data_IF_629320310075
#
_entry.id   IF_629320310075
#
_cell.length_a   1.000
_cell.length_b   1.000
_cell.length_c   1.000
_cell.angle_alpha   90.00
_cell.angle_beta   90.00
_cell.angle_gamma   90.00
#
_symmetry.space_group_name_H-M   'P 1'
#
loop_
_entity.id
_entity.type
_entity.pdbx_description
1 polymer ?
#
# COMPACT_ATOMS: atom_id res chain seq x y z
N UNK A 1 5.09 14.45 -1.10
CA UNK A 1 6.59 14.63 -0.46
C UNK A 1 7.03 12.83 0.24
N UNK A 2 5.66 12.37 0.62
CA UNK A 2 6.28 10.66 1.40
C UNK A 2 7.55 10.62 2.07
N UNK A 3 8.05 11.65 2.63
CA UNK A 3 9.38 12.08 3.46
C UNK A 3 9.15 11.13 4.46
N UNK A 4 7.84 10.77 5.56
CA UNK A 4 7.84 9.56 6.47
C UNK A 4 7.92 8.22 5.71
N UNK A 5 7.15 7.73 5.14
CA UNK A 5 7.72 6.61 4.41
C UNK A 5 9.21 6.04 4.02
N UNK A 6 9.89 6.88 3.52
CA UNK A 6 10.97 7.04 3.13
C UNK A 6 12.10 6.91 3.84
N UNK A 7 11.62 7.68 5.31
CA UNK A 7 12.42 7.62 6.61
C UNK A 7 12.21 5.92 7.33
N UNK A 8 11.35 5.41 7.16
CA UNK A 8 11.05 4.78 7.76
C UNK A 8 11.45 3.16 6.80
N UNK A 9 11.30 3.14 5.47
CA UNK A 9 11.36 2.11 4.87
C UNK A 9 12.29 2.90 3.88
N UNK A 10 13.67 2.46 3.66
CA UNK A 10 14.67 2.89 2.71
C UNK A 10 14.56 2.27 1.54
N UNK A 11 14.49 0.95 1.61
CA UNK A 11 13.83 0.62 0.00
C UNK A 11 13.16 1.07 -1.07
N UNK A 12 12.20 1.90 -0.28
CA UNK A 12 11.30 2.70 -0.88
C UNK A 12 11.70 4.36 -1.35
N UNK A 13 13.04 4.34 -1.06
CA UNK A 13 13.98 6.11 -1.25
C UNK A 13 13.76 6.51 -3.20
N UNK A 14 13.64 5.36 -3.40
CA UNK A 14 14.14 5.94 -5.30
C UNK A 14 12.58 6.10 -5.61
N UNK A 15 11.55 5.54 -5.28
CA UNK A 15 10.37 5.48 -5.84
C UNK A 15 10.12 6.98 -5.69
N UNK A 16 9.30 7.90 -6.74
CA UNK A 16 8.43 8.64 -6.95
C UNK A 16 7.52 8.96 -5.71
N UNK A 17 7.76 10.01 -5.17
CA UNK A 17 6.95 10.33 -4.02
C UNK A 17 4.94 10.29 -4.06
N UNK A 18 4.71 9.92 -5.47
CA UNK A 18 3.28 10.09 -5.88
C UNK A 18 2.85 8.76 -5.62
N UNK A 19 3.76 7.99 -6.20
CA UNK A 19 3.33 6.39 -6.01
C UNK A 19 3.12 6.54 -4.89
N UNK A 20 4.36 6.51 -3.65
CA UNK A 20 4.10 6.16 -2.60
C UNK A 20 3.11 6.08 -1.56
N UNK A 21 2.19 6.83 -1.93
CA UNK A 21 1.03 6.77 -1.04
C UNK A 21 0.10 5.75 -1.68
N UNK A 22 0.19 4.74 -2.63
CA UNK A 22 -0.08 3.96 -3.20
C UNK A 22 0.40 2.81 -3.89
N UNK A 23 0.94 2.23 -3.56
CA UNK A 23 2.03 0.62 -3.77
C UNK A 23 1.07 -0.43 -4.62
N UNK A 24 0.30 -0.29 -4.09
CA UNK A 24 -0.60 -1.44 -4.90
C UNK A 24 -1.18 -0.54 -6.49
N UNK A 25 -0.67 0.47 -6.82
CA UNK A 25 -0.86 0.65 -8.27
C UNK A 25 0.75 1.02 -8.69
N UNK A 26 2.11 0.32 -8.05
CA UNK A 26 2.81 0.18 -8.69
C UNK A 26 2.92 -0.95 -9.74
N UNK A 27 3.83 -0.69 -11.16
CA UNK A 27 3.81 -1.40 -12.45
C UNK A 27 4.81 -2.31 -11.53
N UNK A 28 4.34 -3.97 -12.61
CA UNK A 28 5.50 -4.57 -12.00
C UNK A 28 7.03 -4.07 -12.23
N UNK A 29 7.58 -3.95 -12.89
CA UNK A 29 8.87 -3.94 -13.53
C UNK A 29 9.46 -2.31 -11.71
N UNK A 30 8.15 -1.50 -10.81
CA UNK A 30 8.79 -0.99 -10.23
C UNK A 30 8.84 -1.33 -8.91
N UNK A 31 7.58 -2.44 -8.92
CA UNK A 31 7.70 -3.52 -7.82
C UNK A 31 8.88 -4.34 -7.79
N UNK A 32 9.59 -4.83 -9.18
CA UNK A 32 10.13 -6.16 -9.29
C UNK A 32 12.53 -4.95 -8.86
N UNK A 33 12.16 -3.86 -8.92
CA UNK A 33 13.15 -2.97 -8.76
C UNK A 33 13.15 -2.57 -7.00
N UNK A 34 11.65 -2.83 -6.13
CA UNK A 34 11.48 -2.11 -4.63
C UNK A 34 11.29 -3.52 -4.08
N UNK A 35 12.51 -3.60 -2.76
CA UNK A 35 12.16 -5.00 -1.90
C UNK A 35 10.92 -5.36 -1.22
N UNK A 36 10.37 -4.48 -1.44
CA UNK A 36 8.71 -4.10 -0.86
C UNK A 36 7.49 -4.87 -1.07
N UNK A 37 6.87 -5.78 -0.78
CA UNK A 37 5.89 -6.42 -0.58
C UNK A 37 4.30 -6.39 -1.60
N UNK A 38 3.82 -6.99 -1.69
CA UNK A 38 2.70 -6.77 -2.56
C UNK A 38 1.76 -6.50 -1.38
N UNK A 39 0.73 -5.54 -1.37
CA UNK A 39 -0.42 -5.28 -0.45
C UNK A 39 -1.15 -6.78 -0.18
N UNK A 40 -0.65 -6.76 1.13
CA UNK A 40 -1.77 -8.00 1.97
C UNK A 40 -3.37 -8.42 1.80
N UNK A 41 -3.79 -6.92 1.86
CA UNK A 41 -5.08 -7.17 1.18
C UNK A 41 -5.89 -5.83 0.27
N UNK A 42 -6.28 -6.05 -0.49
CA UNK A 42 -6.92 -5.36 -0.91
C UNK A 42 -8.02 -3.85 0.17
N UNK A 43 -7.62 -2.86 -0.41
CA UNK A 43 -8.06 -1.97 1.28
C UNK A 43 -9.64 -1.78 0.73
N UNK A 44 -10.58 -1.81 -0.62
CA UNK A 44 -11.46 -1.77 -0.84
C UNK A 44 -12.68 -2.54 -0.30
N UNK A 45 -12.22 -4.14 -0.94
CA UNK A 45 -12.65 -5.18 -0.13
C UNK A 45 -12.30 -5.52 1.18
N UNK A 46 -11.33 -4.93 2.07
CA UNK A 46 -11.15 -5.24 3.54
C UNK A 46 -11.87 -4.02 4.00
N UNK A 47 -12.30 -3.42 3.55
CA UNK A 47 -13.74 -1.94 3.90
C UNK A 47 -14.65 -2.59 3.93
N UNK A 48 -15.27 -3.37 3.02
CA UNK A 48 -16.46 -3.33 2.54
C UNK A 48 -16.65 -4.91 3.97
N UNK A 49 -15.56 -5.79 3.40
CA UNK A 49 -15.69 -6.63 4.81
C UNK A 49 -16.21 -6.49 6.22
N UNK A 50 -15.26 -5.31 7.04
CA UNK A 50 -15.22 -4.49 8.27
C UNK A 50 -16.67 -4.17 7.97
N UNK A 51 -17.24 -3.33 7.43
CA UNK A 51 -18.34 -2.98 6.89
C UNK A 51 -19.80 -3.83 7.63
N UNK A 52 -19.19 -4.77 6.79
CA UNK A 52 -20.73 -5.91 6.47
C UNK A 52 -20.08 -6.40 8.09
N UNK A 53 -19.02 -7.20 8.42
CA UNK A 53 -19.17 -7.63 9.48
C UNK A 53 -19.36 -6.99 10.62
N UNK A 54 -19.36 -5.41 11.08
CA UNK A 54 -20.14 -4.22 12.06
C UNK A 54 -21.18 -4.23 12.21
N UNK A 55 -22.27 -4.74 10.67
CA UNK A 55 -23.30 -4.67 10.33
C UNK A 55 -24.15 -5.63 11.01
N UNK A 56 -23.36 -6.91 10.74
CA UNK A 56 -23.84 -8.00 11.36
C UNK A 56 -23.28 -8.25 13.08
N UNK A 57 -22.83 -7.36 13.60
CA UNK A 57 -22.90 -7.51 14.93
C UNK A 57 -23.86 -6.45 15.96
N UNK A 58 -24.80 -5.88 14.89
CA UNK A 58 -25.33 -5.15 15.33
C UNK A 58 -27.00 -5.75 15.67
#
# INVERSE_FOLDING_TARGET
>A
DAKFIRKFCPELENVDPKKLHDVAKFTPLERAECDYPEPIVDHRKARERAIEAFKNLK
#
